data_IF_449567926901
#
_entry.id   IF_449567926901
#
_cell.length_a   1.000
_cell.length_b   1.000
_cell.length_c   1.000
_cell.angle_alpha   90.00
_cell.angle_beta   90.00
_cell.angle_gamma   90.00
#
_symmetry.space_group_name_H-M   'P 1'
#
loop_
_entity.id
_entity.type
_entity.pdbx_description
1 polymer ?
#
# COMPACT_ATOMS: atom_id res chain seq x y z
N UNK A 1 1.64 -15.99 -2.76
CA UNK A 1 0.72 -14.80 -2.98
C UNK A 1 -0.62 -14.95 -2.98
N UNK A 2 -1.06 -15.95 -4.54
CA UNK A 2 -2.76 -16.27 -3.88
C UNK A 2 -3.56 -16.64 -2.97
N UNK A 3 -2.84 -17.46 -2.25
CA UNK A 3 -3.38 -18.25 -0.87
C UNK A 3 -3.44 -17.17 0.08
N UNK A 4 -2.73 -16.02 0.23
CA UNK A 4 -2.96 -15.04 0.89
C UNK A 4 -3.54 -13.72 0.73
N UNK A 5 -3.96 -13.77 -0.18
CA UNK A 5 -5.04 -12.84 -1.16
C UNK A 5 -6.19 -13.39 -1.06
N UNK A 6 -6.72 -14.63 -1.30
CA UNK A 6 -7.99 -15.68 -0.92
C UNK A 6 -7.91 -15.67 0.45
N UNK A 7 -7.05 -15.04 1.40
CA UNK A 7 -7.45 -15.02 3.12
C UNK A 7 -7.89 -13.74 3.41
N UNK A 8 -6.94 -12.73 2.82
CA UNK A 8 -7.15 -11.28 3.39
C UNK A 8 -8.64 -11.14 2.63
N UNK A 9 -9.17 -11.56 1.31
CA UNK A 9 -10.47 -11.28 0.48
C UNK A 9 -11.43 -11.76 1.66
N UNK A 10 -11.17 -13.70 2.47
CA UNK A 10 -12.27 -13.74 3.08
C UNK A 10 -12.08 -12.68 4.24
N UNK A 11 -11.29 -12.15 5.01
CA UNK A 11 -11.44 -11.49 6.14
C UNK A 11 -11.70 -10.27 5.79
N UNK A 12 -11.39 -9.33 4.79
CA UNK A 12 -12.21 -8.45 4.58
C UNK A 12 -13.87 -8.12 4.19
N UNK A 13 -14.28 -9.54 3.66
CA UNK A 13 -15.57 -9.79 3.69
C UNK A 13 -15.85 -10.22 4.92
N UNK A 14 -15.62 -10.43 5.76
CA UNK A 14 -16.12 -10.79 7.13
C UNK A 14 -16.55 -9.15 8.06
N UNK A 15 -15.20 -8.65 8.10
CA UNK A 15 -15.55 -7.04 8.76
C UNK A 15 -16.30 -5.93 8.08
N UNK A 16 -16.19 -6.10 7.06
CA UNK A 16 -17.45 -5.07 6.33
C UNK A 16 -18.23 -5.65 6.66
N UNK A 17 -19.37 -4.32 6.45
CA UNK A 17 -20.51 -4.56 6.57
C UNK A 17 -21.78 -5.14 6.38
N UNK A 18 -22.71 -5.70 6.12
CA UNK A 18 -23.64 -6.43 5.21
C UNK A 18 -24.17 -5.58 4.61
N UNK A 19 -23.86 -6.04 2.89
CA UNK A 19 -24.76 -4.91 2.14
C UNK A 19 -26.35 -4.55 1.99
N UNK A 20 -27.06 -5.51 3.03
CA UNK A 20 -28.63 -5.23 3.34
C UNK A 20 -28.31 -4.79 4.43
N UNK A 21 -27.56 -4.35 5.38
CA UNK A 21 -27.53 -3.34 6.47
C UNK A 21 -27.65 -1.80 6.28
N UNK A 22 -28.67 -1.11 7.17
CA UNK A 22 -29.09 0.64 6.79
C UNK A 22 -27.82 1.01 7.29
N UNK A 23 -27.08 1.93 6.68
CA UNK A 23 -27.45 2.37 5.59
C UNK A 23 -26.85 1.70 3.52
N UNK A 24 -27.76 0.62 2.89
CA UNK A 24 -27.52 0.01 2.54
C UNK A 24 -26.72 0.76 1.32
N UNK A 25 -26.79 1.82 0.33
CA UNK A 25 -25.94 1.79 -0.35
C UNK A 25 -24.32 2.31 0.19
N UNK A 26 -24.31 2.72 1.31
CA UNK A 26 -23.01 3.33 2.20
C UNK A 26 -22.37 1.73 1.62
N UNK A 27 -22.85 1.18 2.69
CA UNK A 27 -21.89 -0.29 2.32
C UNK A 27 -21.76 -1.15 1.58
N UNK A 28 -22.95 -1.03 0.26
CA UNK A 28 -22.92 -1.61 -1.10
C UNK A 28 -21.71 -0.55 -1.47
N UNK A 29 -21.38 0.66 -1.51
CA UNK A 29 -19.66 1.35 -2.15
C UNK A 29 -18.85 1.06 -1.37
N UNK A 30 -18.59 0.87 0.01
CA UNK A 30 -17.50 -0.06 0.66
C UNK A 30 -17.34 -1.50 -0.21
N UNK A 31 -18.14 -2.19 0.26
CA UNK A 31 -17.89 -4.14 -0.53
C UNK A 31 -17.71 -3.46 -1.86
N UNK A 32 -17.96 -2.97 -2.46
CA UNK A 32 -17.85 -2.56 -4.13
C UNK A 32 -16.10 -2.32 -4.50
N UNK A 33 -16.23 -1.15 -3.53
CA UNK A 33 -14.28 -0.37 -3.32
C UNK A 33 -13.51 -1.71 -2.97
N UNK A 34 -13.67 -2.38 -2.34
CA UNK A 34 -12.78 -3.35 -0.96
C UNK A 34 -12.70 -4.82 -1.93
N UNK A 35 -13.79 -5.03 -2.31
CA UNK A 35 -13.71 -6.46 -2.49
C UNK A 35 -13.76 -6.48 -4.21
N UNK A 36 -13.39 -5.57 -4.92
CA UNK A 36 -13.40 -5.67 -6.80
C UNK A 36 -11.68 -6.42 -6.57
N UNK A 37 -11.48 -7.20 -6.17
CA UNK A 37 -10.10 -7.73 -6.30
C UNK A 37 -8.48 -6.54 -6.12
N UNK A 38 -7.69 -6.62 -6.98
CA UNK A 38 -6.39 -5.88 -6.95
C UNK A 38 -5.31 -6.86 -6.38
N UNK A 39 -3.88 -6.58 -6.56
CA UNK A 39 -2.89 -7.25 -6.13
C UNK A 39 -2.37 -7.49 -4.73
N UNK A 40 -3.28 -6.45 -3.90
CA UNK A 40 -2.98 -7.18 -2.01
C UNK A 40 -1.76 -7.36 -1.98
N UNK A 41 -1.28 -6.08 -2.51
CA UNK A 41 0.78 -6.34 -2.20
C UNK A 41 0.64 -5.61 -0.50
N UNK A 42 -0.09 -4.81 0.20
CA UNK A 42 0.04 -4.19 1.26
C UNK A 42 -0.24 -5.77 2.40
N UNK A 43 -1.41 -6.31 2.41
CA UNK A 43 -1.81 -7.38 2.89
C UNK A 43 -0.52 -8.41 2.52
N UNK A 44 0.13 -8.84 2.04
CA UNK A 44 1.11 -9.59 1.66
C UNK A 44 2.01 -9.27 2.48
N UNK A 45 2.49 -8.13 2.33
CA UNK A 45 3.93 -7.27 3.29
C UNK A 45 3.50 -7.50 4.50
N UNK A 46 2.14 -7.60 5.18
CA UNK A 46 1.73 -7.92 6.57
C UNK A 46 1.97 -9.55 7.21
N UNK A 47 1.38 -10.13 6.03
CA UNK A 47 1.43 -11.56 6.11
C UNK A 47 3.53 -11.76 6.07
N UNK A 48 3.74 -11.50 5.11
CA UNK A 48 5.37 -12.01 4.75
C UNK A 48 6.00 -11.84 5.62
N UNK A 49 6.13 -10.23 6.56
CA UNK A 49 6.67 -9.67 7.66
C UNK A 49 6.35 -10.46 8.98
N UNK A 50 4.65 -10.77 9.20
CA UNK A 50 4.13 -11.30 10.01
C UNK A 50 4.72 -13.14 10.40
N UNK A 51 4.97 -13.87 9.06
CA UNK A 51 5.51 -15.54 9.44
C UNK A 51 6.90 -15.18 9.56
N UNK A 52 7.93 -14.70 9.00
CA UNK A 52 9.40 -13.94 9.21
C UNK A 52 9.47 -13.98 10.97
N UNK A 53 8.11 -13.64 11.75
CA UNK A 53 8.33 -13.28 12.74
C UNK A 53 7.40 -14.05 13.68
N UNK A 54 7.36 -14.94 13.40
CA UNK A 54 6.22 -16.12 13.49
C UNK A 54 5.03 -15.29 14.29
N UNK A 55 4.32 -14.58 13.99
CA UNK A 55 3.67 -13.63 14.36
C UNK A 55 2.16 -14.37 14.46
N UNK A 56 0.71 -14.36 15.60
CA UNK A 56 -0.41 -15.01 15.73
C UNK A 56 -0.93 -14.52 14.41
N UNK A 57 -2.18 -15.79 13.73
CA UNK A 57 -2.22 -15.63 12.29
C UNK A 57 -3.60 -14.67 12.26
N UNK A 58 -4.82 -14.64 13.67
CA UNK A 58 -5.28 -14.23 13.81
C UNK A 58 -5.14 -12.53 13.91
N UNK A 59 -4.22 -12.08 14.63
CA UNK A 59 -3.45 -10.58 14.41
C UNK A 59 -2.97 -10.33 13.06
N UNK A 60 -3.11 -11.22 12.29
CA UNK A 60 -2.42 -10.41 10.99
C UNK A 60 -3.60 -10.70 9.75
N UNK A 61 -4.23 -11.12 10.34
CA UNK A 61 -6.06 -10.75 9.29
C UNK A 61 -6.36 -9.74 9.69
N UNK A 62 -6.52 -9.24 10.58
CA UNK A 62 -6.85 -7.84 11.67
C UNK A 62 -6.35 -7.13 10.76
N UNK A 63 -4.73 -6.77 10.67
CA UNK A 63 -4.19 -5.71 10.68
C UNK A 63 -3.97 -5.69 9.14
N UNK A 64 -4.04 -7.05 8.42
CA UNK A 64 -3.81 -7.02 6.99
C UNK A 64 -5.25 -6.20 6.07
N UNK A 65 -6.11 -6.45 7.29
CA UNK A 65 -7.43 -5.65 6.78
C UNK A 65 -7.53 -4.39 7.01
N UNK A 66 -7.19 -3.93 8.02
CA UNK A 66 -6.63 -2.61 8.52
C UNK A 66 -5.74 -1.71 7.28
N UNK A 67 -4.49 -2.43 6.78
CA UNK A 67 -3.88 -1.49 5.85
C UNK A 67 -4.90 -1.36 4.45
N UNK A 68 -5.26 -2.85 3.80
CA UNK A 68 -6.10 -2.90 2.71
C UNK A 68 -7.45 -1.87 2.74
N UNK A 69 -7.93 -1.59 3.84
CA UNK A 69 -8.90 -0.55 4.29
C UNK A 69 -8.54 1.08 4.16
N UNK A 70 -7.19 1.12 4.51
CA UNK A 70 -6.54 2.67 4.58
C UNK A 70 -6.36 3.04 2.81
N UNK A 71 -5.73 1.57 2.23
CA UNK A 71 -5.40 1.72 0.79
C UNK A 71 -6.77 1.83 0.02
N UNK A 72 -8.06 0.94 0.47
CA UNK A 72 -9.23 1.13 -0.38
C UNK A 72 -9.43 2.38 -0.62
N UNK A 73 -9.55 3.50 1.03
CA UNK A 73 -10.45 4.63 0.83
C UNK A 73 -9.20 5.85 0.25
N UNK A 74 -8.43 5.48 -0.11
CA UNK A 74 -7.19 6.28 -0.80
C UNK A 74 -7.69 6.27 -2.39
N UNK A 75 -8.10 5.18 -2.90
CA UNK A 75 -8.35 4.91 -4.20
C UNK A 75 -9.59 5.67 -4.41
N UNK A 76 -10.36 4.97 -3.01
CA UNK A 76 -11.83 6.43 -3.86
C UNK A 76 -11.92 7.73 -3.64
N UNK A 77 -11.21 8.23 -2.49
CA UNK A 77 -10.54 9.81 -3.06
C UNK A 77 -10.07 9.96 -3.71
N UNK A 78 -8.71 9.61 -4.12
CA UNK A 78 -7.99 9.65 -5.39
C UNK A 78 -8.83 10.21 -6.13
N UNK A 79 -9.46 8.87 -7.13
CA UNK A 79 -10.66 8.99 -8.17
C UNK A 79 -11.32 9.81 -7.96
N UNK A 80 -12.11 10.32 -7.31
CA UNK A 80 -12.87 12.13 -7.32
C UNK A 80 -12.49 12.75 -8.29
N UNK A 81 -13.75 13.52 -8.96
CA UNK A 81 -13.85 14.89 -9.56
C UNK A 81 -12.17 15.90 -9.31
N UNK A 82 -12.45 16.02 -7.67
CA UNK A 82 -11.45 16.89 -7.27
C UNK A 82 -10.36 16.42 -6.99
N UNK A 83 -9.97 15.54 -7.28
CA UNK A 83 -8.49 14.87 -7.71
C UNK A 83 -8.21 14.40 -8.80
N UNK A 84 -8.07 13.02 -8.86
CA UNK A 84 -7.36 12.90 -10.36
C UNK A 84 -8.55 12.57 -11.37
N UNK A 85 -10.06 12.97 -10.74
CA UNK A 85 -10.93 12.87 -12.00
C UNK A 85 -11.22 10.94 -12.99
N UNK A 86 -10.34 9.87 -12.11
CA UNK A 86 -10.89 8.55 -13.10
C UNK A 86 -11.82 8.17 -13.05
N UNK A 87 -12.37 8.03 -14.23
CA UNK A 87 -13.64 6.94 -14.48
C UNK A 87 -13.64 5.89 -14.16
N UNK A 88 -12.48 4.75 -14.62
CA UNK A 88 -12.17 3.37 -14.45
C UNK A 88 -11.36 2.79 -13.46
N UNK A 89 -11.29 2.18 -12.66
CA UNK A 89 -10.23 1.40 -11.72
C UNK A 89 -10.24 0.02 -11.81
N UNK A 90 -8.93 -0.63 -12.16
CA UNK A 90 -8.87 -2.09 -12.67
C UNK A 90 -10.34 -2.68 -13.87
N UNK A 91 -10.28 -1.57 -14.91
CA UNK A 91 -11.79 -1.59 -15.95
C UNK A 91 -12.82 -2.07 -15.35
N UNK A 92 -13.44 -1.55 -14.35
CA UNK A 92 -14.38 -1.26 -13.62
C UNK A 92 -14.77 0.38 -13.34
N UNK A 93 -16.25 0.84 -13.17
CA UNK A 93 -16.22 2.84 -12.82
C UNK A 93 -15.77 2.69 -11.75
N UNK A 94 -15.58 3.60 -11.38
CA UNK A 94 -14.44 4.26 -9.83
C UNK A 94 -16.13 4.50 -9.12
N UNK A 95 -15.54 4.34 -7.76
CA UNK A 95 -17.16 4.68 -6.95
C UNK A 95 -17.99 5.92 -7.14
N UNK A 96 -17.55 6.91 -7.49
CA UNK A 96 -18.29 7.76 -7.66
C UNK A 96 -19.09 7.75 -8.79
N UNK A 97 -18.40 7.33 -9.94
CA UNK A 97 -19.26 6.75 -11.34
C UNK A 97 -20.34 5.75 -10.67
N UNK A 98 -20.06 4.70 -9.65
CA UNK A 98 -21.08 3.74 -9.86
C UNK A 98 -21.82 3.83 -8.56
N UNK A 99 -21.94 4.88 -8.04
CA UNK A 99 -22.89 5.39 -7.02
C UNK A 99 -23.45 6.81 -7.14
N UNK A 100 -22.60 7.94 -6.33
CA UNK A 100 -22.61 9.02 -6.48
C UNK A 100 -21.05 9.67 -6.15
N UNK A 101 -20.52 11.04 -6.25
CA UNK A 101 -19.48 11.67 -5.23
C UNK A 101 -19.67 11.75 -4.12
N UNK A 102 -21.00 12.12 -3.25
CA UNK A 102 -21.12 11.72 -1.81
C UNK A 102 -21.00 10.09 -1.19
N UNK A 103 -21.46 9.96 -1.92
CA UNK A 103 -21.69 8.17 -1.28
C UNK A 103 -20.23 7.66 -1.50
N UNK A 104 -19.52 8.21 -2.47
CA UNK A 104 -17.68 7.81 -2.36
C UNK A 104 -17.18 8.44 -1.29
N UNK A 105 -17.25 9.86 -0.91
CA UNK A 105 -16.66 10.20 0.11
C UNK A 105 -17.14 10.10 1.53
N UNK A 106 -18.42 9.00 1.80
CA UNK A 106 -18.70 8.73 2.91
C UNK A 106 -17.78 7.33 3.01
N UNK A 107 -18.11 6.60 1.75
CA UNK A 107 -17.72 5.41 1.66
C UNK A 107 -15.76 5.45 2.34
N UNK A 108 -15.27 5.78 1.83
CA UNK A 108 -13.65 6.75 1.79
C UNK A 108 -13.62 7.03 3.92
N UNK A 109 -14.40 7.26 4.03
CA UNK A 109 -14.94 8.22 5.57
C UNK A 109 -14.61 6.68 6.75
N UNK A 110 -16.16 6.13 6.10
CA UNK A 110 -16.25 5.04 6.82
C UNK A 110 -15.03 3.58 6.58
N UNK A 111 -14.54 3.64 5.87
CA UNK A 111 -13.38 2.43 5.68
C UNK A 111 -12.18 3.03 6.72
N UNK A 112 -12.00 4.27 6.65
CA UNK A 112 -10.88 4.72 7.54
C UNK A 112 -11.68 4.21 9.46
N UNK A 113 -12.43 5.03 9.17
CA UNK A 113 -13.20 4.69 11.15
C UNK A 113 -12.75 3.37 11.09
N UNK A 114 -13.64 2.48 10.09
CA UNK A 114 -13.19 0.91 10.39
C UNK A 114 -12.41 0.38 10.47
N UNK A 115 -10.90 0.98 10.16
CA UNK A 115 -9.57 0.18 10.09
C UNK A 115 -9.37 0.54 11.65
N UNK A 116 -9.31 1.75 12.00
CA UNK A 116 -9.01 1.62 13.66
C UNK A 116 -9.69 1.14 14.87
N UNK A 117 -11.09 1.13 14.43
CA UNK A 117 -12.01 0.14 15.11
C UNK A 117 -11.35 -1.29 14.75
N UNK A 118 -11.30 -1.87 13.86
CA UNK A 118 -10.57 -3.28 13.58
C UNK A 118 -9.26 -3.33 14.75
N UNK A 119 -8.14 -2.46 14.70
CA UNK A 119 -7.53 -2.52 15.24
C UNK A 119 -7.12 -1.79 16.68
N UNK A 120 -8.44 -1.48 17.44
CA UNK A 120 -8.69 -1.05 18.45
C UNK A 120 -9.36 -2.23 19.39
N UNK A 121 -10.01 -3.04 18.12
CA UNK A 121 -11.33 -4.09 18.98
C UNK A 121 -11.19 -5.44 18.63
N UNK A 122 -10.65 -5.73 17.46
CA UNK A 122 -10.67 -7.04 17.55
C UNK A 122 -8.94 -7.53 17.07
N UNK A 123 -8.07 -7.14 17.51
CA UNK A 123 -6.67 -7.86 17.89
C UNK A 123 -7.24 -8.83 18.71
N UNK A 124 -6.61 -9.93 19.22
CA UNK A 124 -6.93 -10.84 19.69
C UNK A 124 -5.82 -10.44 21.22
N UNK A 125 -6.27 -11.13 22.81
CA UNK A 125 -5.89 -10.50 23.22
C UNK A 125 -4.42 -10.68 23.68
N UNK A 126 -3.89 -11.89 23.42
CA UNK A 126 -2.63 -11.90 23.19
C UNK A 126 -1.41 -10.67 22.49
N UNK A 127 -1.72 -9.73 21.91
CA UNK A 127 -1.53 -8.72 21.85
C UNK A 127 -1.67 -7.49 22.50
N UNK A 128 -0.66 -7.14 23.52
CA UNK A 128 -0.52 -6.31 24.52
C UNK A 128 -1.50 -4.93 24.12
N UNK A 129 -1.85 -4.22 24.91
CA UNK A 129 -2.33 -2.49 24.66
C UNK A 129 -1.61 -1.84 24.62
N UNK A 130 -0.36 -1.37 24.84
CA UNK A 130 0.87 -0.61 25.00
C UNK A 130 0.97 -0.83 23.29
N UNK A 131 0.85 -2.30 22.64
CA UNK A 131 1.82 -2.49 21.08
C UNK A 131 0.64 -2.44 20.37
N UNK A 132 -0.98 -2.24 20.78
CA UNK A 132 -2.31 -2.02 20.07
C UNK A 132 -2.13 -0.46 19.99
N UNK A 133 -1.74 0.30 20.48
CA UNK A 133 -1.60 1.76 20.50
C UNK A 133 -0.58 1.71 19.63
N UNK A 134 0.64 1.10 19.98
CA UNK A 134 1.78 1.78 18.94
C UNK A 134 1.58 1.08 17.48
N UNK A 135 0.79 0.39 17.47
CA UNK A 135 -0.06 -0.11 16.18
C UNK A 135 -0.75 0.83 15.16
N UNK A 136 -1.68 1.52 16.05
CA UNK A 136 -2.93 2.70 15.87
C UNK A 136 -1.91 3.76 15.27
N UNK A 137 -0.83 4.36 16.09
CA UNK A 137 -0.46 5.39 15.93
C UNK A 137 0.27 5.14 15.07
N UNK A 138 1.15 4.13 14.84
CA UNK A 138 2.20 4.01 13.21
C UNK A 138 0.61 4.22 12.22
N UNK A 139 -0.43 3.74 11.78
CA UNK A 139 -1.30 3.61 10.89
C UNK A 139 -1.83 5.12 11.00
N UNK A 140 -2.11 5.29 11.44
CA UNK A 140 -2.80 6.84 11.52
C UNK A 140 -1.57 7.80 11.25
N UNK A 141 -0.16 7.92 11.53
CA UNK A 141 1.02 8.24 10.67
C UNK A 141 1.10 8.20 9.69
N UNK A 142 1.34 7.12 9.33
CA UNK A 142 1.05 6.60 7.59
C UNK A 142 0.15 6.99 6.73
N UNK A 143 -0.98 6.98 7.23
CA UNK A 143 -2.05 7.49 6.33
C UNK A 143 -2.77 8.47 6.25
N UNK A 144 -1.85 9.35 7.86
CA UNK A 144 -2.64 10.93 7.69
C UNK A 144 -1.17 12.14 6.78
N UNK A 145 -1.10 13.37 7.54
CA UNK A 145 -0.08 14.41 6.62
C UNK A 145 0.82 14.31 6.83
N UNK A 146 1.45 13.48 7.83
CA UNK A 146 2.71 12.92 7.48
C UNK A 146 3.19 11.73 7.00
N UNK A 147 2.20 11.41 6.58
CA UNK A 147 2.30 9.94 5.66
C UNK A 147 1.52 9.77 3.91
N UNK A 148 0.72 9.55 3.63
CA UNK A 148 0.00 9.14 2.35
C UNK A 148 -0.50 10.21 2.01
N UNK A 149 -1.66 10.75 3.06
CA UNK A 149 -2.69 12.03 2.82
C UNK A 149 -1.73 13.26 2.19
N UNK A 150 -0.54 13.70 2.96
CA UNK A 150 0.83 14.09 2.78
C UNK A 150 1.56 14.03 1.89
N UNK A 151 1.56 12.80 1.58
CA UNK A 151 2.41 12.77 -0.33
C UNK A 151 1.42 12.84 -1.09
N UNK A 152 0.22 12.62 -1.01
CA UNK A 152 -0.90 13.06 -2.40
C UNK A 152 -1.01 14.38 -2.45
N UNK A 153 -0.83 15.30 -1.10
CA UNK A 153 -1.25 16.69 -1.05
C UNK A 153 0.18 17.30 -2.20
N UNK A 154 1.52 16.57 -1.72
CA UNK A 154 2.59 17.18 -2.51
C UNK A 154 2.75 16.84 -4.10
N UNK A 155 2.16 15.17 -4.04
CA UNK A 155 1.79 15.28 -5.99
C UNK A 155 1.30 16.42 -6.39
N UNK A 156 -0.08 16.06 -5.62
CA UNK A 156 -1.02 17.16 -6.80
C UNK A 156 -0.12 19.15 -6.77
N UNK A 157 0.46 19.47 -5.67
CA UNK A 157 1.18 20.50 -5.84
C UNK A 157 2.41 20.72 -6.84
N UNK A 158 2.63 19.10 -7.65
CA UNK A 158 4.06 19.04 -8.01
C UNK A 158 3.63 19.01 -9.65
N UNK A 159 2.03 19.11 -9.89
CA UNK A 159 1.71 19.03 -11.08
C UNK A 159 2.51 20.18 -11.82
N UNK A 160 2.89 20.07 -13.12
CA UNK A 160 3.25 21.61 -14.15
C UNK A 160 4.62 21.78 -13.44
N UNK A 161 4.75 21.18 -12.52
CA UNK A 161 6.10 21.67 -12.06
C UNK A 161 7.48 20.75 -11.92
N UNK A 162 8.59 21.54 -11.79
CA UNK A 162 10.20 20.96 -12.02
C UNK A 162 10.71 20.29 -10.74
N UNK A 163 10.33 19.29 -10.62
CA UNK A 163 11.12 18.55 -9.20
C UNK A 163 13.02 18.32 -8.97
N UNK A 164 12.91 18.42 -8.02
CA UNK A 164 14.41 17.69 -8.06
C UNK A 164 14.42 16.19 -7.44
N UNK A 165 15.28 15.46 -7.68
CA UNK A 165 15.13 13.76 -7.03
C UNK A 165 14.74 13.57 -5.89
N UNK A 166 15.55 14.91 -5.02
CA UNK A 166 15.45 14.62 -3.53
C UNK A 166 13.31 14.76 -3.54
N UNK A 167 13.20 16.23 -4.42
CA UNK A 167 11.84 16.33 -3.85
C UNK A 167 10.90 14.84 -4.34
N UNK A 168 11.16 14.48 -5.33
CA UNK A 168 10.25 13.22 -6.15
C UNK A 168 10.06 12.22 -5.01
N UNK A 169 11.44 11.76 -4.55
CA UNK A 169 11.87 10.56 -3.48
C UNK A 169 10.78 10.79 -2.42
N UNK A 170 10.94 12.59 -1.60
CA UNK A 170 10.39 12.84 -0.68
C UNK A 170 8.54 12.67 -0.69
N UNK A 171 8.04 12.60 -2.10
CA UNK A 171 6.93 12.59 -2.07
C UNK A 171 6.63 10.95 -2.82
N UNK A 172 7.02 10.11 -2.78
CA UNK A 172 7.00 8.77 -3.07
C UNK A 172 7.23 7.87 -1.94
N UNK A 173 7.90 8.92 -0.67
CA UNK A 173 8.43 8.28 0.40
C UNK A 173 7.08 8.49 1.22
N UNK A 174 6.53 9.54 1.15
CA UNK A 174 5.20 9.61 1.94
C UNK A 174 3.37 9.17 1.06
N UNK A 175 3.66 9.66 -0.28
CA UNK A 175 2.50 8.80 -0.55
C UNK A 175 2.14 7.35 -0.78
N UNK A 176 3.18 7.06 -1.18
CA UNK A 176 3.73 4.84 -1.05
C UNK A 176 4.40 4.39 -0.12
N UNK A 177 5.38 4.77 -0.09
CA UNK A 177 6.60 4.08 1.03
C UNK A 177 5.74 4.10 2.55
N UNK A 178 5.32 5.18 3.05
CA UNK A 178 4.93 5.14 4.81
C UNK A 178 3.59 4.31 4.85
N UNK A 179 2.91 3.77 4.05
CA UNK A 179 1.88 2.63 4.12
C UNK A 179 2.76 1.66 3.55
N UNK A 180 3.11 1.28 3.26
CA UNK A 180 4.48 0.01 2.98
C UNK A 180 5.59 -0.12 3.95
N UNK A 181 6.14 0.77 4.79
CA UNK A 181 6.80 0.60 6.06
C UNK A 181 5.72 0.29 7.11
N UNK A 182 4.46 0.52 7.08
CA UNK A 182 3.39 0.55 8.21
C UNK A 182 2.73 -0.51 7.98
N UNK A 183 2.74 -1.48 6.86
CA UNK A 183 2.31 -2.54 6.61
C UNK A 183 3.38 -3.63 6.77
N UNK A 184 4.68 -3.70 6.92
CA UNK A 184 5.36 -4.46 6.90
C UNK A 184 5.74 -4.41 8.69
N UNK A 185 6.07 -3.61 9.00
CA UNK A 185 6.06 -3.30 10.45
C UNK A 185 4.92 -3.58 11.61
N UNK A 186 3.89 -3.63 10.77
CA UNK A 186 2.62 -4.06 11.97
C UNK A 186 2.34 -5.46 11.60
N UNK A 187 2.69 -5.67 10.48
CA UNK A 187 3.02 -7.61 10.34
C UNK A 187 3.63 -7.84 11.40
N UNK A 188 5.01 -7.75 11.67
CA UNK A 188 6.31 -7.94 12.60
C UNK A 188 5.82 -7.98 13.80
N UNK A 189 4.86 -6.48 14.41
CA UNK A 189 4.11 -6.54 15.53
C UNK A 189 3.06 -7.01 16.11
N UNK A 190 2.31 -8.15 14.96
CA UNK A 190 1.48 -9.14 15.26
C UNK A 190 2.13 -10.43 16.15
N UNK A 191 3.17 -10.09 16.63
CA UNK A 191 4.30 -10.91 17.41
C UNK A 191 4.28 -9.84 18.28
N UNK A 192 3.81 -10.45 19.94
CA UNK A 192 3.73 -9.90 21.24
C UNK A 192 5.34 -9.92 21.21
N UNK A 193 6.25 -8.42 22.01
CA UNK A 193 7.55 -8.48 22.29
C UNK A 193 8.70 -8.92 20.84
N UNK A 194 8.44 -8.42 20.17
CA UNK A 194 9.04 -8.36 18.87
C UNK A 194 10.46 -7.63 19.17
N UNK A 195 11.40 -8.29 18.13
CA UNK A 195 12.71 -7.74 18.58
C UNK A 195 13.09 -6.59 18.13
N UNK A 196 13.48 -4.95 18.47
CA UNK A 196 13.33 -3.93 18.15
C UNK A 196 14.43 -3.99 16.76
N UNK A 197 15.65 -4.91 17.06
CA UNK A 197 16.68 -4.81 15.81
C UNK A 197 16.17 -5.24 14.52
N UNK A 198 15.67 -6.39 15.15
CA UNK A 198 14.52 -6.93 13.76
C UNK A 198 13.61 -6.54 13.16
N UNK A 199 12.74 -5.56 14.17
CA UNK A 199 11.99 -4.40 13.44
C UNK A 199 12.65 -3.28 12.90
N UNK A 200 13.72 -2.95 13.47
CA UNK A 200 14.53 -1.91 12.22
C UNK A 200 15.05 -2.49 11.19
N UNK A 201 15.15 -3.45 10.89
CA UNK A 201 15.90 -4.62 9.79
C UNK A 201 15.07 -4.55 8.73
N UNK A 202 13.26 -4.80 9.08
CA UNK A 202 12.34 -5.07 8.65
C UNK A 202 11.96 -3.55 8.19
N UNK A 203 12.15 -2.67 8.52
CA UNK A 203 11.74 -1.41 8.31
C UNK A 203 12.82 -0.78 7.52
N UNK A 204 13.86 -0.68 7.59
CA UNK A 204 14.89 -0.89 6.29
C UNK A 204 14.53 -1.49 5.15
N UNK A 205 14.46 -2.94 5.16
CA UNK A 205 13.65 -3.48 4.14
C UNK A 205 12.90 -2.50 3.07
N UNK A 206 11.86 -2.33 4.16
CA UNK A 206 10.28 -2.06 3.96
C UNK A 206 10.67 -0.66 3.11
N UNK A 207 11.72 0.75 3.36
CA UNK A 207 12.24 1.38 2.63
C UNK A 207 12.63 1.32 1.21
N UNK A 208 13.64 0.41 1.38
CA UNK A 208 14.22 0.18 0.15
C UNK A 208 13.25 -0.52 -1.24
N UNK A 209 12.15 -1.57 -0.65
CA UNK A 209 11.42 -1.96 -1.73
C UNK A 209 10.02 -0.96 -1.97
N UNK A 210 9.96 0.10 -0.68
CA UNK A 210 9.19 1.00 -1.23
C UNK A 210 9.86 1.67 -2.00
N UNK A 211 10.61 2.20 -2.23
CA UNK A 211 11.11 3.41 -3.33
C UNK A 211 11.55 2.71 -4.46
N UNK A 212 11.94 1.31 -4.61
CA UNK A 212 12.38 0.43 -5.72
C UNK A 212 10.76 0.20 -6.47
N UNK A 213 9.99 0.43 -5.64
CA UNK A 213 8.38 0.02 -6.23
C UNK A 213 8.45 0.90 -7.20
N UNK A 214 8.33 1.76 -6.94
CA UNK A 214 7.62 3.41 -7.75
C UNK A 214 9.21 3.57 -8.78
N UNK A 215 10.46 3.66 -8.41
CA UNK A 215 11.51 3.25 -9.52
C UNK A 215 11.08 2.77 -10.46
N UNK A 216 10.24 1.41 -10.43
CA UNK A 216 10.19 -0.16 -11.72
C UNK A 216 8.82 0.43 -12.13
N UNK A 217 8.20 1.12 -11.21
CA UNK A 217 6.35 1.87 -12.05
C UNK A 217 6.67 2.50 -12.79
N UNK A 218 7.80 3.85 -12.61
CA UNK A 218 8.65 4.70 -13.90
C UNK A 218 9.00 4.33 -15.11
N UNK A 219 9.87 3.01 -14.41
CA UNK A 219 10.44 2.50 -15.73
C UNK A 219 9.56 2.03 -16.38
N UNK A 220 8.44 1.20 -16.34
CA UNK A 220 7.43 0.64 -16.67
C UNK A 220 6.61 1.44 -17.57
N UNK A 221 6.31 2.31 -17.29
CA UNK A 221 5.52 3.54 -17.97
C UNK A 221 6.18 4.01 -18.95
N UNK A 222 8.09 4.22 -19.33
CA UNK A 222 8.68 4.46 -19.99
C UNK A 222 8.45 3.30 -21.44
N UNK A 223 9.04 2.33 -20.54
CA UNK A 223 8.97 1.18 -21.40
C UNK A 223 7.88 0.26 -22.08
N UNK A 224 7.35 -0.23 -21.29
CA UNK A 224 6.65 -0.85 -21.09
C UNK A 224 5.04 -0.62 -22.22
N UNK A 225 4.99 -1.47 -23.46
CA UNK A 225 3.50 -1.56 -24.34
C UNK A 225 2.46 -0.94 -23.59
N UNK A 226 0.91 -0.57 -23.93
CA UNK A 226 0.14 -0.30 -23.58
C UNK A 226 -0.95 -1.67 -23.37
N UNK A 227 -0.82 -3.28 -24.03
CA UNK A 227 -1.31 -3.82 -23.10
C UNK A 227 -0.27 -4.41 -22.01
N UNK A 228 0.73 -4.35 -21.91
CA UNK A 228 1.33 -4.79 -20.80
C UNK A 228 1.16 -4.10 -19.44
N UNK A 229 0.99 -2.88 -19.43
CA UNK A 229 0.67 -1.58 -18.01
C UNK A 229 -0.86 -1.52 -17.90
N UNK A 230 -1.66 -2.02 -19.06
CA UNK A 230 -3.51 -2.12 -18.95
C UNK A 230 -3.93 -0.59 -18.85
N UNK A 231 -2.95 0.28 -19.03
CA UNK A 231 -2.98 2.10 -18.97
C UNK A 231 -2.06 2.35 -20.60
N UNK A 232 -2.20 3.67 -20.31
CA UNK A 232 -1.98 4.37 -22.09
C UNK A 232 -0.25 4.64 -21.84
N UNK A 233 0.57 3.66 -22.43
CA UNK A 233 1.90 4.00 -22.26
C UNK A 233 2.15 5.74 -22.22
N UNK A 234 3.09 6.37 -21.30
CA UNK A 234 3.49 7.54 -21.65
C UNK A 234 2.65 8.09 -20.86
N UNK A 235 1.97 7.95 -19.96
CA UNK A 235 0.78 8.43 -19.21
C UNK A 235 1.94 10.05 -18.17
N UNK A 236 2.22 9.25 -17.64
CA UNK A 236 2.57 10.48 -16.41
C UNK A 236 3.67 11.03 -17.61
N UNK A 237 4.80 10.57 -18.51
CA UNK A 237 4.91 11.78 -19.66
C UNK A 237 3.91 12.60 -20.01
N UNK A 238 3.11 12.27 -20.78
CA UNK A 238 1.74 13.22 -20.87
C UNK A 238 1.39 14.44 -19.99
N UNK A 239 0.98 13.77 -18.75
CA UNK A 239 0.98 14.53 -18.11
C UNK A 239 1.69 15.77 -17.69
N UNK A 240 3.27 15.98 -17.87
CA UNK A 240 4.37 16.24 -17.64
C UNK A 240 4.80 15.83 -15.95
N UNK A 241 4.25 14.60 -15.30
CA UNK A 241 4.90 14.05 -14.01
C UNK A 241 6.49 13.92 -14.46
N UNK A 242 6.98 14.86 -12.96
CA UNK A 242 8.49 14.07 -13.53
C UNK A 242 8.71 12.72 -12.67
N UNK A 243 9.44 11.88 -13.18
CA UNK A 243 9.63 10.73 -13.37
C UNK A 243 11.56 10.37 -12.88
N UNK A 244 11.61 9.58 -12.07
CA UNK A 244 12.93 8.63 -11.80
C UNK A 244 13.72 8.69 -13.29
N UNK A 245 13.56 8.09 -14.98
CA UNK A 245 14.16 8.46 -15.85
C UNK A 245 13.65 9.47 -16.13
N UNK A 246 13.06 10.30 -16.25
CA UNK A 246 13.18 11.65 -16.52
C UNK A 246 13.92 12.49 -15.98
N UNK A 247 14.53 11.94 -14.89
CA UNK A 247 15.57 12.97 -13.89
C UNK A 247 16.86 12.47 -13.72
N UNK A 248 17.29 11.13 -13.89
CA UNK A 248 17.93 10.27 -13.86
C UNK A 248 18.63 10.10 -15.37
N UNK A 249 17.76 9.90 -16.30
CA UNK A 249 18.09 8.76 -17.45
C UNK A 249 17.52 7.25 -17.38
N UNK A 250 17.24 6.21 -18.39
CA UNK A 250 16.68 5.16 -17.81
C UNK A 250 17.80 3.78 -17.25
N UNK A 251 18.98 4.22 -17.81
CA UNK A 251 19.66 3.11 -17.15
C UNK A 251 20.52 3.63 -15.96
N UNK A 252 20.58 4.63 -15.11
CA UNK A 252 20.67 5.26 -13.67
C UNK A 252 19.57 4.79 -12.85
N UNK A 253 18.13 4.86 -13.69
CA UNK A 253 16.93 4.78 -12.62
C UNK A 253 17.28 2.95 -11.94
N UNK A 254 17.28 2.05 -13.31
CA UNK A 254 17.64 0.51 -13.32
C UNK A 254 18.35 0.25 -12.64
N UNK A 255 19.91 0.91 -12.26
CA UNK A 255 20.60 0.79 -11.74
C UNK A 255 20.54 0.90 -9.68
N UNK A 256 19.79 2.00 -10.05
CA UNK A 256 19.31 2.98 -8.43
C UNK A 256 17.96 1.57 -7.71
N UNK A 257 17.30 1.16 -8.74
CA UNK A 257 16.66 0.18 -8.57
C UNK A 257 17.29 -0.95 -8.09
N UNK A 258 18.10 -1.99 -8.53
CA UNK A 258 19.22 -2.59 -8.36
C UNK A 258 20.00 -2.65 -7.08
N UNK A 259 20.42 -1.42 -6.75
CA UNK A 259 21.12 -1.29 -5.27
C UNK A 259 20.21 -1.25 -4.20
N UNK A 260 18.79 -0.77 -4.63
CA UNK A 260 17.65 -0.70 -3.77
C UNK A 260 17.30 -2.25 -3.22
N UNK A 261 17.22 -2.93 -4.20
CA UNK A 261 16.79 -4.49 -4.26
C UNK A 261 18.13 -5.13 -3.60
N UNK A 262 19.22 -4.61 -3.35
CA UNK A 262 20.21 -5.70 -2.68
C UNK A 262 20.90 -5.27 -1.35
N UNK A 263 20.25 -3.87 -0.73
CA UNK A 263 20.20 -3.59 0.07
C UNK A 263 18.59 -3.84 1.23
N UNK A 264 17.76 -4.27 0.34
CA UNK A 264 16.43 -4.66 1.11
C UNK A 264 17.14 -6.32 1.33
N UNK A 265 17.49 -7.06 0.37
CA UNK A 265 17.73 -8.36 0.73
C UNK A 265 18.97 -8.17 1.93
N UNK A 266 20.29 -7.44 1.72
CA UNK A 266 20.68 -7.84 3.15
C UNK A 266 20.46 -7.42 4.30
N UNK A 267 19.57 -6.58 4.35
CA UNK A 267 18.48 -6.33 5.31
C UNK A 267 18.23 -7.92 6.17
N UNK A 268 17.69 -8.92 5.36
CA UNK A 268 17.13 -10.17 5.51
C UNK A 268 17.91 -10.80 5.80
N UNK A 269 19.38 -10.58 6.07
CA UNK A 269 20.37 -11.51 5.93
C UNK A 269 19.90 -12.65 7.30
N UNK A 270 20.05 -11.70 8.36
CA UNK A 270 19.47 -12.38 9.87
C UNK A 270 18.29 -12.96 10.01
N UNK A 271 17.40 -13.40 8.91
CA UNK A 271 16.44 -14.04 8.76
C UNK A 271 16.26 -15.39 8.40
N UNK A 272 15.21 -16.12 8.58
CA UNK A 272 15.62 -17.66 8.15
C UNK A 272 14.81 -17.39 6.91
N UNK A 273 14.46 -18.71 6.38
CA UNK A 273 13.69 -19.27 4.98
C UNK A 273 12.35 -18.79 5.38
N UNK A 274 11.86 -18.29 6.46
CA UNK A 274 10.19 -17.34 6.79
C UNK A 274 9.92 -16.10 6.14
N UNK A 275 11.60 -15.63 5.76
CA UNK A 275 11.46 -14.60 5.22
C UNK A 275 11.34 -14.60 3.66
N UNK A 276 11.82 -15.88 2.99
CA UNK A 276 11.40 -15.94 1.69
C UNK A 276 10.74 -15.73 0.96
N UNK A 277 9.39 -14.89 1.22
CA UNK A 277 8.57 -14.22 1.18
C UNK A 277 8.63 -13.25 0.62
N UNK A 278 9.06 -12.10 1.44
CA UNK A 278 9.79 -11.31 1.47
C UNK A 278 11.11 -10.99 0.15
N UNK A 279 11.44 -12.03 0.11
CA UNK A 279 12.69 -11.89 -0.76
C UNK A 279 12.26 -11.71 -2.46
N UNK A 280 11.22 -12.68 -2.06
CA UNK A 280 11.17 -13.00 -3.51
C UNK A 280 10.01 -11.77 -4.23
N UNK A 281 9.35 -11.01 -3.00
CA UNK A 281 8.70 -9.95 -3.39
C UNK A 281 9.84 -8.65 -3.88
N UNK A 282 10.80 -8.65 -3.38
CA UNK A 282 11.71 -7.58 -3.35
C UNK A 282 12.25 -7.95 -5.30
N UNK A 283 12.60 -9.39 -4.99
CA UNK A 283 12.90 -9.81 -6.56
C UNK A 283 11.89 -9.67 -7.50
N UNK A 284 10.61 -9.72 -7.34
CA UNK A 284 9.72 -9.27 -8.34
C UNK A 284 9.52 -8.02 -8.64
N UNK A 285 9.53 -7.41 -7.68
CA UNK A 285 9.28 -5.75 -7.79
C UNK A 285 10.41 -5.04 -8.92
N UNK A 286 11.84 -5.89 -8.99
CA UNK A 286 12.59 -5.53 -9.47
C UNK A 286 12.63 -6.12 -11.38
N UNK A 287 12.40 -6.93 -11.10
CA UNK A 287 12.38 -7.83 -12.04
C UNK A 287 11.14 -7.99 -12.79
N UNK A 288 9.63 -7.45 -12.46
CA UNK A 288 9.11 -7.26 -13.19
C UNK A 288 8.24 -6.49 -14.90
N UNK A 289 8.29 -6.89 -15.83
CA UNK A 289 8.17 -6.22 -17.23
C UNK A 289 9.78 -6.93 -18.01
N UNK A 290 10.37 -7.64 -17.42
CA UNK A 290 11.66 -8.17 -17.98
C UNK A 290 10.85 -9.38 -19.07
#
# INVERSE_FOLDING_TARGET
MQTWQQRVDKALGHYLPDEKTTPVELHQAMRYSVLDGGKRVRPFLVYAAGEAMQADATALDVTACAVELIHAYSLIHDDLPAMDDDDLRRGKPTCHRAFSEATAILAGDALQALTFHLLAYHLPDSIPAEQRLSMLDMLAVASGSRGMAGGQAIDLASVGQQLSLAELENMHIHKTGALIRASVKMGAMCRPGVDADLLQKLDHYAKCIGLAFQIQDDILDEIADTETLGKTQGADRALNKPTYPALLGLEDAKEMAMELYTDAIQSLTDFDQRADPLRWLAQYIVERGN
#
